data_IF_120304931419
#
_entry.id   IF_120304931419
#
_cell.length_a   1.000
_cell.length_b   1.000
_cell.length_c   1.000
_cell.angle_alpha   90.00
_cell.angle_beta   90.00
_cell.angle_gamma   90.00
#
_symmetry.space_group_name_H-M   'P 1'
#
loop_
_entity.id
_entity.type
_entity.pdbx_description
1 polymer ?
#
# COMPACT_ATOMS: atom_id res chain seq x y z
N UNK A 1 4.07 2.05 19.24
CA UNK A 1 4.34 2.66 18.21
C UNK A 1 4.81 3.54 17.45
N UNK A 2 5.77 4.47 17.85
CA UNK A 2 7.18 5.20 17.50
C UNK A 2 7.96 3.90 16.80
N UNK A 3 8.28 2.84 17.78
CA UNK A 3 9.30 1.81 17.83
C UNK A 3 8.99 1.20 16.20
N UNK A 4 8.17 0.86 16.50
CA UNK A 4 7.56 -0.28 14.90
C UNK A 4 7.93 0.55 13.72
N UNK A 5 6.90 1.97 13.50
CA UNK A 5 6.98 2.92 13.03
C UNK A 5 9.09 2.89 12.44
N UNK A 6 9.61 3.32 13.18
CA UNK A 6 11.02 3.45 12.62
C UNK A 6 11.14 1.88 12.23
N UNK A 7 10.96 0.43 12.65
CA UNK A 7 11.32 -0.40 12.19
C UNK A 7 11.12 -0.54 10.40
N UNK A 8 9.45 -0.38 10.32
CA UNK A 8 9.13 -0.54 9.26
C UNK A 8 10.04 0.34 8.23
N UNK A 9 10.33 1.74 8.43
CA UNK A 9 10.70 2.60 7.79
C UNK A 9 12.42 1.61 7.28
N UNK A 10 13.77 1.36 8.41
CA UNK A 10 14.25 0.62 7.67
C UNK A 10 14.01 -0.80 7.19
N UNK A 11 12.90 -0.99 7.11
CA UNK A 11 12.50 -2.52 6.17
C UNK A 11 12.07 -1.91 4.59
N UNK A 12 12.03 -0.48 4.36
CA UNK A 12 11.61 -0.34 2.88
C UNK A 12 12.73 -0.61 1.95
N UNK A 13 12.21 -1.02 0.38
CA UNK A 13 13.13 -1.00 -0.04
C UNK A 13 13.70 0.49 -0.74
N UNK A 14 14.54 0.23 -1.82
CA UNK A 14 15.15 1.66 -2.47
C UNK A 14 13.82 2.57 -2.98
N UNK A 15 12.49 2.16 -3.28
CA UNK A 15 11.57 2.60 -4.11
C UNK A 15 10.63 3.34 -3.01
N UNK A 16 11.19 2.58 -1.74
CA UNK A 16 10.08 3.15 -0.30
C UNK A 16 8.93 1.95 -0.47
N UNK A 17 8.59 1.00 -0.96
CA UNK A 17 7.83 -0.08 -0.30
C UNK A 17 8.04 -0.83 0.37
N UNK A 18 7.44 -0.91 1.21
CA UNK A 18 7.39 -2.53 2.21
C UNK A 18 7.08 -3.53 1.80
N UNK A 19 8.29 -4.56 1.02
CA UNK A 19 7.46 -5.92 0.78
C UNK A 19 7.09 -6.90 1.55
N UNK A 20 6.89 -6.57 2.54
CA UNK A 20 6.26 -7.80 3.56
C UNK A 20 5.13 -7.64 4.13
N UNK A 21 4.21 -8.69 4.49
CA UNK A 21 3.35 -8.51 4.96
C UNK A 21 3.25 -8.65 6.66
N UNK A 22 2.32 -7.92 7.24
CA UNK A 22 2.21 -7.75 8.92
C UNK A 22 2.56 -9.41 9.34
N UNK A 23 2.01 -10.09 8.87
CA UNK A 23 2.65 -11.44 9.17
C UNK A 23 3.82 -11.80 9.42
N UNK A 24 4.34 -11.81 7.88
CA UNK A 24 5.94 -12.09 8.00
C UNK A 24 6.72 -11.15 9.23
N UNK A 25 6.29 -10.25 9.05
CA UNK A 25 6.83 -9.18 9.89
C UNK A 25 6.79 -9.59 11.49
N UNK A 26 5.81 -9.96 12.14
CA UNK A 26 5.06 -10.66 13.79
C UNK A 26 5.77 -11.88 13.43
N UNK A 27 6.43 -12.45 12.65
CA UNK A 27 6.94 -13.45 12.99
C UNK A 27 8.86 -13.24 12.72
N UNK A 28 8.98 -11.72 12.29
CA UNK A 28 10.55 -11.52 12.49
C UNK A 28 10.67 -11.04 14.02
N UNK A 29 9.55 -10.18 15.01
CA UNK A 29 9.72 -9.10 15.79
C UNK A 29 8.73 -9.27 16.52
N UNK A 30 8.74 -8.64 17.89
CA UNK A 30 8.14 -9.04 18.67
C UNK A 30 6.74 -8.54 19.33
N UNK A 31 6.21 -8.14 17.70
CA UNK A 31 5.06 -7.34 17.74
C UNK A 31 3.59 -8.16 16.95
N UNK A 32 2.44 -7.99 17.95
CA UNK A 32 1.50 -7.97 16.87
C UNK A 32 1.49 -8.06 15.72
N UNK A 33 0.29 -8.95 14.85
CA UNK A 33 0.18 -8.43 13.24
C UNK A 33 -0.79 -6.90 13.23
N UNK A 34 -1.62 -6.73 14.25
CA UNK A 34 -2.59 -5.43 14.72
C UNK A 34 -1.69 -4.61 14.88
N UNK A 35 -0.28 -4.33 16.08
CA UNK A 35 1.11 -3.44 15.78
C UNK A 35 1.22 -3.14 15.01
N UNK A 36 1.54 -4.29 14.28
CA UNK A 36 2.12 -3.38 13.08
C UNK A 36 1.20 -3.19 11.60
N UNK A 37 0.19 -3.90 11.73
CA UNK A 37 -0.96 -3.00 10.91
C UNK A 37 -0.99 -1.42 11.68
N UNK A 38 -0.82 -1.01 12.38
CA UNK A 38 -1.30 0.26 13.20
C UNK A 38 0.31 1.04 12.59
N UNK A 39 1.12 0.38 13.14
CA UNK A 39 2.28 1.34 12.36
C UNK A 39 2.68 1.10 11.00
N UNK A 40 1.88 0.62 10.03
CA UNK A 40 1.80 0.29 8.74
C UNK A 40 0.69 1.43 8.33
N UNK A 41 -0.01 1.82 8.91
CA UNK A 41 -1.11 2.57 9.08
C UNK A 41 -0.86 4.64 9.24
N UNK A 42 0.09 4.22 9.85
CA UNK A 42 1.09 5.61 10.64
C UNK A 42 1.96 5.72 9.49
N UNK A 43 2.63 5.03 8.79
CA UNK A 43 3.60 5.04 7.94
C UNK A 43 3.22 5.29 6.32
N UNK A 44 2.05 5.24 6.07
CA UNK A 44 1.05 5.64 5.28
C UNK A 44 0.56 7.30 4.92
N UNK A 45 0.93 7.84 6.09
CA UNK A 45 0.16 9.37 6.22
C UNK A 45 1.69 9.95 6.28
N UNK A 46 3.02 9.23 6.22
CA UNK A 46 3.73 10.52 6.19
C UNK A 46 4.00 10.69 4.68
N UNK A 47 4.65 11.70 4.50
CA UNK A 47 5.48 12.22 3.41
C UNK A 47 6.68 11.86 2.85
N UNK A 48 6.38 11.11 1.05
CA UNK A 48 6.10 11.01 0.58
C UNK A 48 4.03 10.42 0.58
N UNK A 49 2.89 10.62 -0.16
CA UNK A 49 1.92 9.74 0.36
C UNK A 49 2.20 8.52 -0.62
N UNK A 50 1.74 7.21 0.28
CA UNK A 50 1.48 5.97 -0.48
C UNK A 50 3.38 5.28 -0.07
N UNK A 51 4.15 5.95 0.46
CA UNK A 51 5.59 5.54 1.33
C UNK A 51 4.84 4.33 1.95
N UNK A 52 5.61 3.29 2.28
CA UNK A 52 5.15 2.15 2.78
C UNK A 52 4.41 1.20 2.34
N UNK A 53 3.56 1.18 0.96
CA UNK A 53 2.90 0.33 -0.13
C UNK A 53 3.76 -0.97 -0.09
N UNK A 54 3.11 -1.88 -0.28
CA UNK A 54 3.38 -3.10 -0.58
C UNK A 54 3.39 -3.52 -2.21
N UNK A 55 3.22 -2.59 -2.97
CA UNK A 55 3.49 -2.58 -4.96
C UNK A 55 3.01 -1.36 -5.34
N UNK A 56 2.85 -0.56 -6.64
CA UNK A 56 2.38 -0.01 -7.27
C UNK A 56 0.25 0.64 -7.02
N UNK A 57 0.45 -0.65 -6.89
CA UNK A 57 -1.30 -0.40 -7.24
C UNK A 57 -1.70 -0.28 -5.92
N UNK A 58 -1.54 -0.62 -4.39
CA UNK A 58 -1.42 -0.09 -3.30
C UNK A 58 -1.24 1.08 -3.04
N UNK A 59 0.30 2.07 -3.48
CA UNK A 59 0.60 3.29 -3.86
C UNK A 59 -0.45 4.50 -3.97
N UNK A 60 -0.53 3.67 -5.17
CA UNK A 60 -1.72 4.55 -6.01
C UNK A 60 -3.00 4.76 -5.25
N UNK A 61 -3.49 3.58 -4.73
CA UNK A 61 -4.86 3.32 -3.62
C UNK A 61 -5.04 4.56 -2.58
N UNK A 62 -3.97 4.08 -1.95
CA UNK A 62 -3.46 5.11 -1.08
C UNK A 62 -3.92 6.75 -1.33
N UNK A 63 -2.64 7.03 -2.28
CA UNK A 63 -2.98 8.48 -2.80
C UNK A 63 -4.27 9.04 -3.70
N UNK A 64 -4.94 7.74 -4.28
CA UNK A 64 -6.81 8.06 -4.58
C UNK A 64 -7.43 8.22 -3.97
N UNK A 65 -7.53 7.25 -2.77
CA UNK A 65 -8.50 7.77 -1.37
C UNK A 65 -7.95 8.92 -0.57
N UNK A 66 -7.19 9.65 -0.76
CA UNK A 66 -6.96 11.14 -0.14
C UNK A 66 -7.42 12.40 -0.67
N UNK A 67 -7.78 11.86 -2.11
CA UNK A 67 -8.12 12.84 -2.96
C UNK A 67 -9.78 13.25 -3.21
N UNK A 68 -10.31 14.17 -3.23
CA UNK A 68 -11.91 14.82 -2.92
C UNK A 68 -11.63 14.73 -4.16
N UNK A 69 -12.59 13.84 -5.03
CA UNK A 69 -13.32 13.50 -6.50
C UNK A 69 -11.86 12.92 -7.60
N UNK A 70 -11.50 11.65 -6.51
CA UNK A 70 -10.86 10.71 -7.64
C UNK A 70 -11.96 10.13 -8.39
N UNK A 71 -11.69 10.01 -9.92
CA UNK A 71 -12.41 9.45 -10.58
C UNK A 71 -12.67 7.82 -10.41
N UNK A 72 -14.27 7.29 -10.10
CA UNK A 72 -14.67 6.11 -9.47
C UNK A 72 -14.48 4.84 -9.69
N UNK A 73 -13.65 4.80 -11.31
CA UNK A 73 -13.90 3.53 -12.45
C UNK A 73 -12.63 3.63 -11.77
N UNK A 74 -11.41 4.48 -11.85
CA UNK A 74 -9.90 4.20 -11.35
C UNK A 74 -9.83 3.65 -9.92
N UNK A 75 -11.00 4.34 -9.63
CA UNK A 75 -10.74 3.86 -7.80
C UNK A 75 -11.20 2.23 -7.81
N UNK A 76 -12.49 1.79 -8.39
CA UNK A 76 -12.74 0.70 -8.51
C UNK A 76 -11.58 -0.31 -8.85
N UNK A 77 -10.60 -0.06 -10.09
CA UNK A 77 -9.79 -0.87 -10.54
C UNK A 77 -8.10 -0.90 -9.57
N UNK A 78 -8.35 0.03 -8.75
CA UNK A 78 -7.24 0.05 -7.93
C UNK A 78 -7.92 -1.12 -6.79
N UNK A 79 -9.10 -0.87 -6.25
CA UNK A 79 -9.57 -1.38 -5.14
C UNK A 79 -9.37 -3.21 -5.24
N UNK A 80 -9.69 -3.35 -6.44
CA UNK A 80 -9.74 -4.91 -7.16
C UNK A 80 -8.61 -5.20 -7.50
N UNK A 81 -7.86 -4.60 -7.57
CA UNK A 81 -5.82 -4.88 -7.60
C UNK A 81 -5.73 -5.15 -8.89
N UNK A 82 -6.43 -4.35 -10.18
CA UNK A 82 -7.07 -5.19 -11.52
C UNK A 82 -5.66 -3.78 -12.53
N UNK A 83 -4.77 -3.19 -12.13
CA UNK A 83 -4.46 -1.83 -12.14
C UNK A 83 -3.27 -2.61 -13.32
N UNK A 84 -2.40 -3.75 -13.31
CA UNK A 84 -1.98 -4.39 -14.31
C UNK A 84 -2.25 -4.41 -15.74
N UNK A 85 -3.94 -4.74 -15.62
CA UNK A 85 -4.75 -5.10 -16.82
C UNK A 85 -5.12 -3.85 -17.62
N UNK A 86 -4.48 -2.53 -17.14
CA UNK A 86 -4.50 -1.38 -17.99
C UNK A 86 -3.35 -1.71 -18.74
N UNK A 87 -2.29 -2.50 -18.76
CA UNK A 87 -1.28 -2.44 -19.68
C UNK A 87 -1.62 -3.49 -21.37
N UNK A 88 -2.64 -4.09 -21.47
CA UNK A 88 -3.32 -4.84 -22.17
C UNK A 88 -4.99 -4.20 -22.49
N UNK A 89 -5.01 -3.47 -23.86
CA UNK A 89 -6.04 -3.04 -24.32
C UNK A 89 -7.36 -4.17 -24.96
N UNK A 90 -6.86 -5.30 -24.56
CA UNK A 90 -7.69 -6.23 -25.39
C UNK A 90 -8.74 -6.75 -24.19
N UNK A 91 -7.94 -6.35 -22.94
CA UNK A 91 -9.18 -6.94 -21.36
C UNK A 91 -9.88 -5.38 -20.91
N UNK A 92 -9.63 -4.52 -21.64
CA UNK A 92 -10.27 -3.85 -21.18
C UNK A 92 -12.28 -3.56 -20.64
N UNK A 93 -12.37 -4.89 -21.85
CA UNK A 93 -14.13 -4.80 -21.36
C UNK A 93 -14.70 -5.49 -20.43
N UNK A 94 -13.51 -6.19 -19.56
CA UNK A 94 -13.62 -6.41 -18.34
C UNK A 94 -13.24 -6.16 -16.87
N UNK A 95 -12.80 -4.32 -17.31
CA UNK A 95 -12.42 -3.99 -16.18
C UNK A 95 -13.90 -3.26 -15.39
N UNK A 96 -14.05 -2.79 -14.26
CA UNK A 96 -15.73 -2.35 -13.44
C UNK A 96 -16.60 -1.26 -14.37
#
# INVERSE_FOLDING_TARGET
>A
MIKISYLLIYKLDNNGYLRFTCKQLANEIEYSEADIQNAKNLLHELSPLGVGAYDLNECLLIQAKKLLHFNPIALAILEKHLLERLADTSSWNSLP
#
